data_IF_923400426425
#
_entry.id   IF_923400426425
#
_cell.length_a   1.000
_cell.length_b   1.000
_cell.length_c   1.000
_cell.angle_alpha   90.00
_cell.angle_beta   90.00
_cell.angle_gamma   90.00
#
_symmetry.space_group_name_H-M   'P 1'
#
loop_
_entity.id
_entity.type
_entity.pdbx_description
1 polymer ?
#
# COMPACT_ATOMS: atom_id res chain seq x y z
N UNK A 1 -15.21 -14.46 14.13
CA UNK A 1 -15.74 -14.88 12.83
C UNK A 1 -17.07 -15.84 12.77
N UNK A 2 -17.99 -15.26 12.07
CA UNK A 2 -19.34 -16.00 12.19
C UNK A 2 -18.63 -17.37 11.30
N UNK A 3 -19.49 -18.38 11.75
CA UNK A 3 -19.17 -19.80 11.37
C UNK A 3 -19.89 -20.00 9.74
N UNK A 4 -19.53 -20.71 8.55
CA UNK A 4 -20.57 -21.22 7.29
C UNK A 4 -21.38 -22.15 8.00
N UNK A 5 -21.27 -23.02 9.21
CA UNK A 5 -22.18 -24.31 9.50
C UNK A 5 -23.56 -23.07 10.41
N UNK A 6 -23.29 -21.91 10.85
CA UNK A 6 -24.46 -21.70 11.76
C UNK A 6 -24.80 -20.23 10.86
N UNK A 7 -24.16 -19.67 9.93
CA UNK A 7 -24.41 -18.33 9.69
C UNK A 7 -23.99 -18.35 7.77
N UNK A 8 -24.67 -19.22 7.01
CA UNK A 8 -24.83 -19.55 5.50
C UNK A 8 -24.90 -18.07 4.56
N UNK A 9 -25.68 -17.70 5.21
CA UNK A 9 -26.19 -16.73 4.37
C UNK A 9 -25.34 -15.63 4.50
N UNK A 10 -24.46 -15.12 5.47
CA UNK A 10 -23.26 -14.60 5.53
C UNK A 10 -22.62 -14.46 4.37
N UNK A 11 -22.19 -15.77 4.29
CA UNK A 11 -21.17 -16.24 3.10
C UNK A 11 -21.64 -16.54 1.40
N UNK A 12 -22.85 -16.57 1.09
CA UNK A 12 -23.51 -16.41 0.40
C UNK A 12 -23.76 -14.99 -0.71
N UNK A 13 -23.09 -14.13 0.40
CA UNK A 13 -23.51 -12.62 -0.34
C UNK A 13 -22.31 -11.80 0.16
N UNK A 14 -22.06 -10.55 -0.74
CA UNK A 14 -21.07 -9.74 -0.42
C UNK A 14 -21.42 -7.99 -0.33
N UNK A 15 -21.30 -7.85 0.56
CA UNK A 15 -21.94 -6.17 0.86
C UNK A 15 -20.55 -5.13 0.06
N UNK A 16 -21.22 -4.47 -0.60
CA UNK A 16 -20.16 -3.51 -1.29
C UNK A 16 -20.47 -2.38 -0.94
N UNK A 17 -20.25 -0.73 -0.21
CA UNK A 17 -20.82 0.03 -0.32
C UNK A 17 -22.09 0.20 0.22
N UNK A 18 -22.57 -0.61 1.19
CA UNK A 18 -24.06 -0.67 1.26
C UNK A 18 -25.01 -1.39 1.14
N UNK A 19 -24.33 -2.03 -0.28
CA UNK A 19 -25.45 -2.68 -0.93
C UNK A 19 -25.05 -4.13 -0.78
N UNK A 20 -25.85 -4.98 -1.17
CA UNK A 20 -26.21 -6.72 -0.94
C UNK A 20 -25.86 -6.70 -2.10
N UNK A 21 -24.99 -7.79 -2.48
CA UNK A 21 -24.72 -8.57 -4.34
C UNK A 21 -25.97 -9.41 -4.00
N UNK A 22 -26.80 -9.71 -5.34
CA UNK A 22 -27.49 -10.61 -5.85
C UNK A 22 -27.19 -11.68 -5.83
N UNK A 23 -28.09 -13.00 -5.82
CA UNK A 23 -27.49 -14.05 -6.06
C UNK A 23 -26.70 -15.14 -5.20
N UNK A 24 -25.73 -15.79 -5.15
CA UNK A 24 -24.73 -16.71 -4.65
C UNK A 24 -23.80 -16.29 -5.01
N UNK A 25 -22.36 -15.73 -3.93
CA UNK A 25 -21.27 -15.17 -4.55
C UNK A 25 -20.15 -16.97 -4.24
N UNK A 26 -18.71 -16.66 -4.91
CA UNK A 26 -17.95 -17.53 -4.54
C UNK A 26 -17.17 -16.54 -5.24
N UNK A 27 -16.46 -16.61 -3.58
CA UNK A 27 -14.83 -15.77 -4.27
C UNK A 27 -13.62 -16.55 -3.77
N UNK A 28 -12.71 -16.27 -4.91
CA UNK A 28 -11.28 -17.05 -5.41
C UNK A 28 -10.62 -15.96 -5.57
N UNK A 29 -9.09 -16.32 -4.93
CA UNK A 29 -7.83 -15.85 -5.02
C UNK A 29 -8.09 -14.72 -4.12
N UNK A 30 -8.23 -14.49 -2.67
CA UNK A 30 -8.24 -13.55 -2.12
C UNK A 30 -7.15 -13.57 -1.12
N UNK A 31 -6.04 -15.00 -1.67
CA UNK A 31 -4.90 -14.79 -0.81
C UNK A 31 -4.13 -13.59 -0.50
N UNK A 32 -3.69 -13.69 0.58
CA UNK A 32 -2.64 -12.63 0.55
C UNK A 32 -1.19 -12.68 0.73
N UNK A 33 -0.77 -12.02 0.02
CA UNK A 33 0.88 -12.20 -0.25
C UNK A 33 1.72 -11.14 0.08
N UNK A 34 2.65 -11.48 0.98
CA UNK A 34 3.14 -10.73 2.41
C UNK A 34 4.83 -10.42 1.18
N UNK A 35 5.10 -8.78 0.71
CA UNK A 35 6.18 -8.85 -0.27
C UNK A 35 6.97 -9.08 0.94
N UNK A 36 8.35 -9.77 0.20
CA UNK A 36 9.40 -10.62 1.03
C UNK A 36 10.65 -10.24 0.16
N UNK A 37 11.79 -9.26 -0.10
CA UNK A 37 12.64 -9.17 -0.20
C UNK A 37 14.11 -10.31 0.21
N UNK A 38 14.29 -11.35 -0.63
CA UNK A 38 15.12 -12.29 -0.32
C UNK A 38 16.50 -12.24 -1.38
N UNK A 39 17.58 -11.95 -0.52
CA UNK A 39 18.63 -11.60 -0.44
C UNK A 39 19.55 -12.70 -0.74
N UNK A 40 19.88 -13.78 -1.78
CA UNK A 40 20.58 -14.60 -1.68
C UNK A 40 22.23 -14.64 -1.08
N UNK A 41 22.72 -14.67 -0.35
CA UNK A 41 24.14 -14.50 -0.15
C UNK A 41 24.88 -15.58 -1.61
N UNK A 42 26.23 -14.56 -2.18
CA UNK A 42 26.55 -15.04 -2.69
C UNK A 42 28.16 -16.35 -2.00
N UNK A 43 27.73 -17.77 -2.35
CA UNK A 43 28.93 -18.63 -2.04
C UNK A 43 28.59 -19.20 -0.22
N UNK A 44 27.36 -18.56 -0.01
CA UNK A 44 26.95 -18.73 1.57
C UNK A 44 25.79 -19.67 2.00
N UNK A 45 25.37 -20.41 2.75
CA UNK A 45 24.41 -21.23 3.16
C UNK A 45 23.65 -20.02 3.65
N UNK A 46 22.55 -19.89 3.04
CA UNK A 46 21.43 -19.06 3.69
C UNK A 46 21.23 -17.90 2.62
N UNK A 47 20.24 -17.17 3.38
CA UNK A 47 19.35 -15.79 2.77
C UNK A 47 18.82 -14.91 3.51
N UNK A 48 19.09 -13.45 3.36
CA UNK A 48 18.80 -12.05 3.63
C UNK A 48 17.32 -11.82 3.24
N UNK A 49 16.07 -12.18 4.15
CA UNK A 49 14.81 -11.75 4.28
C UNK A 49 14.43 -10.63 4.91
N UNK A 50 14.06 -9.51 4.17
CA UNK A 50 13.72 -8.47 4.59
C UNK A 50 12.01 -7.59 4.01
N UNK A 51 11.17 -7.27 5.10
CA UNK A 51 9.90 -7.01 4.53
C UNK A 51 10.27 -5.56 3.41
N UNK A 52 9.21 -5.87 2.15
CA UNK A 52 9.46 -4.72 1.81
C UNK A 52 8.17 -3.85 1.36
N UNK A 53 7.21 -4.26 0.80
CA UNK A 53 5.43 -3.52 0.75
C UNK A 53 4.53 -4.54 1.12
N UNK A 54 4.04 -4.38 1.29
CA UNK A 54 2.52 -5.73 1.54
C UNK A 54 1.67 -5.27 -0.30
N UNK A 55 1.76 -5.91 -1.45
CA UNK A 55 1.03 -5.76 -2.44
C UNK A 55 -0.61 -5.72 -2.02
N UNK A 56 -1.18 -4.81 -2.89
CA UNK A 56 -2.52 -4.87 -3.10
C UNK A 56 -3.08 -5.83 -3.46
N UNK A 57 -4.41 -7.06 -2.53
CA UNK A 57 -4.47 -8.29 -3.25
C UNK A 57 -5.67 -7.90 -4.20
N UNK A 58 -5.87 -8.86 -5.38
CA UNK A 58 -6.47 -8.78 -6.37
C UNK A 58 -7.16 -10.09 -5.91
N UNK A 59 -8.51 -10.44 -6.29
CA UNK A 59 -9.23 -11.39 -6.24
C UNK A 59 -10.62 -11.63 -6.98
N UNK A 60 -11.21 -12.38 -7.31
CA UNK A 60 -12.63 -12.74 -8.15
C UNK A 60 -13.76 -13.44 -7.64
N UNK A 61 -14.79 -12.39 -7.84
CA UNK A 61 -16.26 -12.97 -7.21
C UNK A 61 -16.84 -13.38 -8.44
N UNK A 62 -17.45 -14.42 -8.36
CA UNK A 62 -18.29 -15.02 -9.19
C UNK A 62 -20.05 -15.31 -8.75
N UNK A 63 -20.51 -14.28 -9.25
CA UNK A 63 -22.08 -14.45 -8.54
C UNK A 63 -22.90 -15.48 -9.70
N UNK A 64 -23.30 -16.56 -9.01
CA UNK A 64 -24.69 -17.19 -9.50
C UNK A 64 -25.88 -16.56 -9.29
N UNK A 65 -26.63 -16.27 -10.68
CA UNK A 65 -27.60 -15.73 -10.40
C UNK A 65 -28.93 -16.67 -11.03
N UNK A 66 -29.90 -17.13 -10.15
CA UNK A 66 -30.73 -18.21 -10.53
C UNK A 66 -31.98 -17.48 -10.92
N UNK A 67 -32.40 -16.44 -9.57
CA UNK A 67 -34.71 -15.90 -9.69
C UNK A 67 -34.44 -14.91 -10.94
N UNK A 68 -35.76 -14.18 -10.72
CA UNK A 68 -35.89 -13.15 -11.41
C UNK A 68 -35.50 -11.69 -10.57
N UNK A 69 -35.67 -12.12 -9.51
CA UNK A 69 -34.97 -10.80 -8.22
C UNK A 69 -33.60 -10.88 -8.31
N UNK A 70 -32.97 -11.68 -8.80
CA UNK A 70 -31.47 -11.67 -8.69
C UNK A 70 -31.23 -10.44 -9.71
N UNK A 71 -31.88 -10.89 -10.98
CA UNK A 71 -31.38 -10.85 -12.25
C UNK A 71 -32.02 -8.93 -12.17
N UNK A 72 -33.38 -8.74 -12.03
CA UNK A 72 -33.66 -7.08 -11.54
C UNK A 72 -32.84 -6.51 -10.63
N UNK A 73 -31.96 -6.68 -9.65
CA UNK A 73 -31.14 -6.41 -8.64
C UNK A 73 -29.58 -6.21 -9.17
N UNK A 74 -29.18 -7.06 -9.98
CA UNK A 74 -27.84 -6.94 -10.83
C UNK A 74 -27.30 -5.97 -11.62
N UNK A 75 -28.19 -4.79 -12.20
CA UNK A 75 -28.14 -3.85 -12.93
C UNK A 75 -27.86 -2.48 -11.93
N UNK A 76 -28.32 -2.65 -10.68
CA UNK A 76 -28.08 -1.62 -9.67
C UNK A 76 -26.72 -1.93 -8.96
N UNK A 77 -26.77 -3.37 -8.75
CA UNK A 77 -25.27 -3.64 -7.98
C UNK A 77 -24.27 -3.41 -8.66
N UNK A 78 -24.10 -3.49 -10.21
CA UNK A 78 -23.24 -3.43 -11.04
C UNK A 78 -23.27 -1.74 -11.44
N UNK A 79 -24.11 -1.04 -11.20
CA UNK A 79 -23.80 0.55 -11.03
C UNK A 79 -22.87 0.56 -9.88
N UNK A 80 -23.18 0.26 -8.76
CA UNK A 80 -22.23 0.43 -7.45
C UNK A 80 -20.83 -0.64 -8.11
N UNK A 81 -20.45 -1.56 -8.23
CA UNK A 81 -19.42 -1.41 -8.91
C UNK A 81 -18.41 -0.24 -9.60
N UNK A 82 -19.31 -0.24 -10.76
CA UNK A 82 -19.13 0.39 -11.56
C UNK A 82 -18.61 1.83 -11.57
N UNK A 83 -19.18 2.16 -9.86
CA UNK A 83 -18.92 3.64 -9.75
C UNK A 83 -17.60 3.70 -9.17
N UNK A 84 -17.21 3.12 -8.62
CA UNK A 84 -15.52 2.59 -7.94
C UNK A 84 -14.58 3.40 -9.09
N UNK A 85 -14.41 3.14 -10.45
CA UNK A 85 -14.02 3.64 -11.02
C UNK A 85 -14.46 4.69 -12.17
N UNK A 86 -15.74 5.31 -12.01
CA UNK A 86 -16.49 6.33 -12.38
C UNK A 86 -15.85 8.07 -11.98
N UNK A 87 -15.64 9.09 -13.21
CA UNK A 87 -15.75 10.25 -12.56
C UNK A 87 -13.99 10.62 -12.66
N UNK A 88 -13.54 12.10 -12.45
CA UNK A 88 -12.20 12.12 -12.66
C UNK A 88 -11.37 11.71 -11.74
N UNK A 89 -12.32 11.23 -10.56
CA UNK A 89 -11.43 10.82 -9.08
C UNK A 89 -12.01 9.62 -8.10
N UNK A 90 -11.78 8.52 -9.08
CA UNK A 90 -12.35 6.91 -8.83
C UNK A 90 -11.93 6.67 -7.09
N UNK A 91 -13.36 6.24 -6.39
CA UNK A 91 -13.03 6.09 -4.77
C UNK A 91 -13.40 4.55 -4.64
N UNK A 92 -12.43 4.65 -3.54
CA UNK A 92 -12.87 2.61 -3.11
C UNK A 92 -13.98 3.12 -2.50
N UNK A 93 -14.56 1.49 -2.61
CA UNK A 93 -15.84 1.09 -1.43
C UNK A 93 -15.47 0.39 -0.86
N UNK A 94 -16.36 0.31 0.15
CA UNK A 94 -15.92 -0.41 1.72
C UNK A 94 -16.70 -2.10 1.13
N UNK A 95 -16.08 -3.13 1.38
CA UNK A 95 -17.02 -4.26 0.94
C UNK A 95 -16.47 -5.32 2.60
N UNK A 96 -17.31 -6.01 2.43
CA UNK A 96 -17.58 -6.86 3.93
C UNK A 96 -18.14 -8.59 2.73
N UNK A 97 -17.16 -9.31 3.07
CA UNK A 97 -17.72 -10.97 3.57
C UNK A 97 -16.85 -11.53 4.46
N UNK A 98 -17.19 -12.86 5.14
CA UNK A 98 -16.20 -13.41 6.39
C UNK A 98 -14.93 -13.59 5.78
N UNK A 99 -14.91 -14.63 4.32
CA UNK A 99 -13.67 -14.65 3.92
C UNK A 99 -12.33 -13.68 3.76
N UNK A 100 -13.15 -12.96 3.11
CA UNK A 100 -12.21 -11.56 3.06
C UNK A 100 -11.66 -10.56 4.48
N UNK A 101 -12.61 -10.45 5.11
CA UNK A 101 -12.58 -9.98 6.45
C UNK A 101 -11.59 -11.13 7.16
N UNK A 102 -11.13 -12.38 7.16
CA UNK A 102 -9.88 -13.33 7.36
C UNK A 102 -8.54 -12.32 7.17
N UNK A 103 -8.74 -12.08 5.25
CA UNK A 103 -7.41 -11.13 5.07
C UNK A 103 -7.59 -10.13 5.31
N UNK A 104 -8.12 -9.20 6.35
CA UNK A 104 -8.19 -7.73 6.25
C UNK A 104 -7.99 -6.95 4.77
N UNK A 105 -8.98 -7.64 4.08
CA UNK A 105 -9.75 -6.94 2.68
C UNK A 105 -10.79 -6.09 3.00
N UNK A 106 -10.62 -4.51 3.18
CA UNK A 106 -12.21 -4.09 3.49
C UNK A 106 -12.28 -2.87 2.74
N UNK A 107 -11.80 -2.64 1.77
CA UNK A 107 -11.70 -1.59 0.61
C UNK A 107 -11.73 -2.04 -0.81
N UNK A 108 -12.22 -1.75 -1.71
CA UNK A 108 -11.69 -2.29 -3.20
C UNK A 108 -12.78 -1.20 -4.37
N UNK A 109 -11.62 -1.53 -5.24
CA UNK A 109 -11.86 -0.91 -6.71
C UNK A 109 -12.42 -1.79 -7.40
N UNK A 110 -13.23 -1.68 -8.43
CA UNK A 110 -13.52 -2.48 -9.44
C UNK A 110 -11.99 -2.76 -10.33
N UNK A 111 -11.63 -3.89 -10.74
CA UNK A 111 -10.27 -3.93 -12.10
C UNK A 111 -11.38 -4.67 -13.36
N UNK A 112 -12.28 -5.58 -13.30
CA UNK A 112 -12.91 -5.43 -14.27
C UNK A 112 -14.03 -6.52 -14.35
N UNK A 113 -14.78 -6.73 -15.02
CA UNK A 113 -16.45 -7.10 -15.24
C UNK A 113 -16.41 -7.97 -16.17
N UNK A 114 -16.08 -9.34 -16.20
CA UNK A 114 -16.22 -10.40 -17.40
C UNK A 114 -17.84 -10.71 -18.19
N UNK A 115 -17.55 -11.19 -19.12
CA UNK A 115 -18.57 -11.38 -19.92
C UNK A 115 -19.70 -12.45 -18.62
N UNK A 116 -20.82 -12.86 -19.21
CA UNK A 116 -22.13 -13.67 -18.71
C UNK A 116 -21.50 -14.90 -19.21
N UNK A 117 -21.69 -15.72 -18.11
CA UNK A 117 -21.59 -17.00 -18.85
C UNK A 117 -23.09 -18.16 -18.28
N UNK A 118 -23.92 -18.42 -19.27
CA UNK A 118 -25.48 -19.15 -19.01
C UNK A 118 -24.65 -20.05 -18.70
N UNK A 119 -25.51 -21.01 -17.45
CA UNK A 119 -25.05 -22.34 -17.10
C UNK A 119 -26.32 -23.50 -18.27
N UNK A 120 -26.65 -22.96 -18.94
CA UNK A 120 -27.85 -23.71 -20.22
C UNK A 120 -29.12 -24.04 -18.93
N UNK A 121 -29.14 -23.97 -17.93
CA UNK A 121 -30.93 -24.03 -17.23
C UNK A 121 -31.29 -23.26 -16.59
N UNK A 122 -31.18 -22.13 -17.52
CA UNK A 122 -31.49 -20.66 -16.45
C UNK A 122 -30.89 -19.73 -15.89
N UNK A 123 -29.55 -20.63 -15.25
CA UNK A 123 -28.98 -19.11 -14.27
C UNK A 123 -27.28 -18.73 -15.30
N UNK A 124 -27.09 -17.60 -14.85
CA UNK A 124 -25.84 -16.71 -15.39
C UNK A 124 -25.07 -16.70 -14.07
N UNK A 125 -23.73 -17.06 -14.51
CA UNK A 125 -22.72 -16.41 -13.62
C UNK A 125 -22.05 -15.29 -14.19
N UNK A 126 -22.36 -14.07 -13.54
CA UNK A 126 -21.47 -13.08 -13.66
C UNK A 126 -19.73 -13.00 -13.19
N UNK A 127 -18.86 -12.50 -13.64
CA UNK A 127 -17.43 -12.80 -12.74
C UNK A 127 -16.77 -11.05 -12.44
N UNK A 128 -16.34 -10.35 -11.67
CA UNK A 128 -16.11 -9.49 -11.31
C UNK A 128 -14.58 -9.42 -10.56
N UNK A 129 -13.13 -9.19 -10.74
CA UNK A 129 -12.52 -8.69 -10.31
C UNK A 129 -12.16 -7.46 -9.46
N UNK A 130 -12.02 -7.50 -8.65
CA UNK A 130 -11.49 -6.22 -7.24
C UNK A 130 -10.45 -6.14 -7.61
N UNK A 131 -9.58 -5.15 -7.28
CA UNK A 131 -8.46 -4.99 -6.52
C UNK A 131 -8.63 -4.30 -5.11
N UNK A 132 -8.05 -4.60 -3.84
CA UNK A 132 -7.54 -3.82 -2.62
C UNK A 132 -7.20 -2.91 -2.55
N UNK A 133 -8.12 -1.57 -2.07
CA UNK A 133 -7.48 -0.50 -1.80
C UNK A 133 -6.70 -0.34 -0.36
N UNK A 134 -5.79 -0.10 -0.52
CA UNK A 134 -5.35 0.87 0.90
C UNK A 134 -4.66 2.50 0.38
N UNK A 135 -4.80 2.96 1.37
CA UNK A 135 -4.16 4.47 1.39
C UNK A 135 -3.00 3.94 1.71
N UNK A 136 -1.41 4.25 1.46
CA UNK A 136 -0.45 4.53 1.07
C UNK A 136 -0.46 4.99 2.73
N UNK A 137 0.35 3.73 3.52
CA UNK A 137 0.91 4.24 4.97
C UNK A 137 2.40 6.16 4.76
N UNK A 138 2.15 7.09 5.12
CA UNK A 138 2.54 8.34 5.46
C UNK A 138 4.17 7.50 5.50
N UNK A 139 5.09 7.73 4.69
CA UNK A 139 6.80 7.41 4.99
C UNK A 139 6.72 8.46 5.98
N UNK A 140 7.72 7.37 7.27
CA UNK A 140 8.00 7.99 8.00
C UNK A 140 9.03 8.79 7.86
N UNK A 141 9.27 10.02 7.80
CA UNK A 141 10.46 11.14 6.88
C UNK A 141 11.29 10.54 7.69
N UNK A 142 12.61 10.00 6.81
CA UNK A 142 14.04 10.34 7.06
C UNK A 142 14.70 11.49 7.89
N UNK A 143 15.12 11.77 9.00
CA UNK A 143 15.46 12.30 9.57
C UNK A 143 15.95 13.65 8.63
N UNK A 144 15.15 14.86 8.48
CA UNK A 144 15.54 16.34 8.24
C UNK A 144 17.27 16.85 8.80
N UNK A 145 18.43 16.00 8.61
CA UNK A 145 19.64 15.99 8.66
C UNK A 145 19.79 16.10 10.36
N UNK A 146 20.77 16.69 10.60
CA UNK A 146 21.38 16.92 11.92
C UNK A 146 21.09 18.59 12.47
N UNK A 147 20.77 19.10 13.18
CA UNK A 147 20.65 20.64 13.42
C UNK A 147 22.30 21.02 13.81
N UNK A 148 22.98 21.02 13.39
CA UNK A 148 24.07 21.38 12.89
C UNK A 148 23.75 23.06 12.37
N UNK A 149 23.56 24.23 13.30
CA UNK A 149 22.87 25.33 13.26
C UNK A 149 23.72 26.42 11.73
N UNK A 150 22.84 26.45 10.86
CA UNK A 150 23.38 27.31 10.15
C UNK A 150 23.96 28.96 10.74
N UNK A 151 24.50 29.02 11.65
CA UNK A 151 25.10 30.24 12.32
C UNK A 151 26.29 30.37 13.21
N UNK A 152 27.18 28.69 13.36
CA UNK A 152 28.51 29.39 13.50
C UNK A 152 29.39 28.30 12.77
N UNK A 153 30.60 29.04 12.00
CA UNK A 153 31.71 28.30 11.30
C UNK A 153 31.76 27.39 12.47
N UNK A 154 31.96 25.68 11.96
CA UNK A 154 32.73 24.98 13.00
C UNK A 154 33.85 25.86 13.59
N UNK A 155 34.41 25.60 14.48
CA UNK A 155 35.42 26.02 14.81
C UNK A 155 37.13 26.01 13.87
N UNK A 156 37.55 26.36 13.10
CA UNK A 156 38.23 25.98 12.35
C UNK A 156 39.46 25.09 12.84
N UNK A 157 39.78 24.06 12.62
CA UNK A 157 40.50 22.80 13.56
C UNK A 157 41.84 23.64 13.57
N UNK A 158 42.28 24.72 12.68
CA UNK A 158 43.81 24.74 12.46
C UNK A 158 43.68 26.54 13.08
N UNK A 159 42.61 27.00 14.01
CA UNK A 159 42.64 28.15 14.78
C UNK A 159 43.39 28.59 15.76
N UNK A 160 44.22 27.42 15.74
CA UNK A 160 44.75 27.89 17.37
C UNK A 160 46.35 27.88 16.63
N UNK A 161 46.22 27.21 15.98
CA UNK A 161 47.81 27.54 14.97
C UNK A 161 47.56 28.67 14.33
N UNK A 162 46.56 29.20 13.40
CA UNK A 162 46.88 30.12 13.19
C UNK A 162 47.01 31.31 13.70
N UNK A 163 46.61 31.69 15.05
CA UNK A 163 46.53 32.76 16.25
C UNK A 163 48.32 32.23 16.96
N UNK A 164 48.86 31.19 16.82
CA UNK A 164 50.42 30.90 16.97
C UNK A 164 50.86 31.54 16.15
N UNK A 165 50.90 31.43 14.98
CA UNK A 165 51.31 31.72 13.70
C UNK A 165 51.53 33.49 13.57
N UNK A 166 50.10 34.31 14.15
CA UNK A 166 50.10 35.33 14.59
C UNK A 166 50.98 35.76 15.08
N UNK A 167 50.97 35.41 16.02
CA UNK A 167 51.91 36.15 18.04
C UNK A 167 52.99 36.12 17.16
N UNK A 168 53.63 35.00 16.83
CA UNK A 168 55.28 34.78 16.16
C UNK A 168 55.56 35.49 15.05
N UNK A 169 54.37 35.68 14.26
CA UNK A 169 55.01 36.85 13.21
C UNK A 169 55.17 38.03 13.52
N UNK A 170 54.27 38.26 14.30
CA UNK A 170 54.46 39.66 15.70
C UNK A 170 55.73 40.08 15.94
N UNK A 171 55.84 38.91 16.67
CA UNK A 171 56.93 38.64 17.71
C UNK A 171 58.54 38.92 16.45
N UNK A 172 58.73 38.07 15.55
CA UNK A 172 59.45 37.89 14.63
C UNK A 172 59.61 39.71 14.05
N UNK A 173 58.65 40.46 13.78
CA UNK A 173 58.63 41.43 13.36
C UNK A 173 59.17 42.45 14.40
N UNK A 174 59.19 42.21 15.60
CA UNK A 174 59.32 43.07 16.64
C UNK A 174 61.53 43.04 16.48
N UNK A 175 61.57 42.10 15.82
CA UNK A 175 63.00 41.68 15.74
C UNK A 175 64.37 42.61 15.02
N UNK A 176 64.94 42.95 15.53
CA UNK A 176 66.22 43.53 14.18
C UNK A 176 65.98 43.03 12.88
N UNK A 177 66.07 41.73 12.76
CA UNK A 177 65.65 40.67 11.52
C UNK A 177 64.48 41.22 10.45
N UNK A 178 63.11 41.35 11.29
CA UNK A 178 61.82 41.65 10.82
C UNK A 178 61.56 42.67 10.46
N UNK A 179 62.37 43.24 10.63
CA UNK A 179 61.56 45.15 9.95
C UNK A 179 62.10 44.93 8.23
N UNK A 180 61.59 45.53 7.55
CA UNK A 180 62.12 45.66 6.23
C UNK A 180 62.92 46.81 6.19
N UNK A 181 64.21 46.28 5.40
CA UNK A 181 64.81 47.48 5.14
C UNK A 181 64.67 48.75 4.76
#
# INVERSE_FOLDING_TARGET
>A
MPNPIDDPDLYDHVELGGVQSPGIVTITGHDRKIGWDIKKGSGQSGATTTRSSDDPTEFTCSFYLADEEDFAQWPTFLATVNSTVSGQTPTALDIYHPDLAENDIKAVVKATVSGSVHDGKGGVTKVVKFLEYRPPRPAKGSPKGSKAGAATKAPDPNQAALDEIAKLTKQYQETPWGKPA
#
